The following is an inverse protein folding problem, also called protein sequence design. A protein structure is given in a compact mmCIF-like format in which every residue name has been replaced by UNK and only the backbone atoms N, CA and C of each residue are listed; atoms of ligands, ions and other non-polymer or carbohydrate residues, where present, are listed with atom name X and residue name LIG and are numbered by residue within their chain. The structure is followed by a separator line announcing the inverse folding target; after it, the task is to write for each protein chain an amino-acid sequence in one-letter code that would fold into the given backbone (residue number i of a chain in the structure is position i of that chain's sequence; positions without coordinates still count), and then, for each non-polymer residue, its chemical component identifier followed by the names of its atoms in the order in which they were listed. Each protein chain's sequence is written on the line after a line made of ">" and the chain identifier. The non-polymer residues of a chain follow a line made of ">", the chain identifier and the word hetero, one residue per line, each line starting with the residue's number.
data_IF_102971894774
#
_entry.id   IF_102971894774
#
_cell.length_a   1.000
_cell.length_b   1.000
_cell.length_c   1.000
_cell.angle_alpha   90.00
_cell.angle_beta   90.00
_cell.angle_gamma   90.00
#
_symmetry.space_group_name_H-M   'P 1'
#
loop_
_entity.id
_entity.type
_entity.pdbx_description
1 polymer ?
#
# COMPACT_ATOMS: atom_id res chain seq x y z
N UNK A 1 11.74 4.68 21.08
CA UNK A 1 10.92 3.83 20.18
C UNK A 1 9.64 3.03 20.98
N UNK A 2 9.95 2.50 22.04
CA UNK A 2 8.91 1.60 23.01
C UNK A 2 7.52 1.94 23.08
N UNK A 3 7.36 3.05 22.79
CA UNK A 3 6.47 4.24 23.13
C UNK A 3 5.39 4.46 21.80
N UNK A 4 6.39 4.39 20.85
CA UNK A 4 5.45 4.35 19.37
C UNK A 4 5.14 3.28 18.91
N UNK A 5 6.31 1.87 19.22
CA UNK A 5 5.51 0.51 18.93
C UNK A 5 4.90 0.13 19.77
N UNK A 6 4.55 0.84 21.31
CA UNK A 6 2.95 0.61 21.89
C UNK A 6 1.56 1.52 21.62
N UNK A 7 1.44 2.84 21.17
CA UNK A 7 0.86 3.72 20.64
C UNK A 7 -0.10 2.97 19.20
N UNK A 8 0.75 2.70 18.06
CA UNK A 8 0.37 1.69 16.91
C UNK A 8 0.57 0.16 16.99
N UNK A 9 -0.54 0.03 17.10
CA UNK A 9 -0.55 -1.41 17.16
C UNK A 9 -0.41 -2.43 15.59
N UNK A 10 -0.62 -1.64 14.18
CA UNK A 10 -0.05 -2.03 13.51
C UNK A 10 1.62 -2.15 13.38
N UNK A 11 2.42 -1.62 14.20
CA UNK A 11 4.31 -1.68 14.12
C UNK A 11 4.03 -2.72 15.12
N UNK A 12 4.81 -3.85 14.03
CA UNK A 12 5.27 -5.14 14.41
C UNK A 12 6.75 -5.08 15.20
N UNK A 13 7.77 -4.59 14.02
CA UNK A 13 8.76 -3.89 14.69
C UNK A 13 9.26 -2.68 14.05
N UNK A 14 10.87 -2.03 15.11
CA UNK A 14 11.16 -0.69 14.90
C UNK A 14 12.83 -1.29 15.17
N UNK A 15 13.28 -0.58 14.01
CA UNK A 15 14.90 -0.61 13.74
C UNK A 15 15.43 0.56 14.15
N UNK A 16 16.35 1.21 14.85
CA UNK A 16 17.71 2.15 14.41
C UNK A 16 18.52 2.13 13.94
N UNK A 17 19.03 2.12 12.60
CA UNK A 17 19.84 1.57 12.02
C UNK A 17 21.14 3.24 12.49
N UNK A 18 22.29 3.23 12.32
CA UNK A 18 23.76 3.81 12.07
C UNK A 18 24.00 4.47 10.74
N UNK A 19 24.68 5.63 10.64
CA UNK A 19 25.37 5.81 9.71
C UNK A 19 26.01 5.25 8.63
N UNK A 20 26.32 4.32 9.37
CA UNK A 20 27.23 2.88 8.68
C UNK A 20 26.50 1.79 8.15
N UNK A 21 24.96 1.05 8.99
CA UNK A 21 24.20 0.57 8.17
C UNK A 21 24.04 -0.09 9.66
N UNK A 22 24.66 -0.55 10.44
CA UNK A 22 24.54 -1.36 11.54
C UNK A 22 22.96 -1.28 12.41
N UNK A 23 22.59 -2.06 13.00
CA UNK A 23 21.43 -1.96 14.04
C UNK A 23 21.90 -1.36 15.02
N UNK A 24 21.31 -0.19 15.61
CA UNK A 24 21.38 0.30 17.17
C UNK A 24 20.70 0.01 18.24
N UNK A 25 19.66 -0.20 17.56
CA UNK A 25 18.67 -0.62 18.65
C UNK A 25 17.07 -1.04 17.82
N UNK A 26 16.96 -2.28 18.22
CA UNK A 26 15.70 -2.60 17.87
C UNK A 26 14.68 -3.27 18.79
N UNK A 27 13.32 -3.18 18.71
CA UNK A 27 12.02 -3.40 19.48
C UNK A 27 11.03 -4.17 18.67
N UNK A 28 10.93 -5.52 19.33
CA UNK A 28 9.78 -6.09 18.78
C UNK A 28 8.86 -6.08 19.36
N UNK A 29 7.53 -6.37 19.18
CA UNK A 29 6.17 -6.45 19.91
C UNK A 29 5.92 -7.61 20.39
N UNK A 30 6.71 -8.68 20.08
CA UNK A 30 6.15 -10.27 20.33
C UNK A 30 7.42 -10.55 20.90
N UNK A 31 8.94 -10.50 20.75
CA UNK A 31 9.99 -11.33 21.07
C UNK A 31 11.01 -10.17 21.77
N UNK A 32 11.62 -10.74 22.20
CA UNK A 32 12.77 -9.93 23.35
C UNK A 32 13.94 -9.66 22.08
N UNK A 33 14.52 -9.00 21.84
CA UNK A 33 15.25 -8.58 21.25
C UNK A 33 17.04 -8.39 21.89
N UNK A 34 18.19 -9.34 21.64
CA UNK A 34 18.99 -9.31 22.45
C UNK A 34 20.17 -8.08 21.27
N UNK A 35 21.39 -7.83 22.19
CA UNK A 35 22.43 -7.12 21.30
C UNK A 35 22.85 -8.53 19.92
N UNK A 36 23.47 -9.76 20.34
CA UNK A 36 23.56 -10.49 19.02
C UNK A 36 22.16 -10.73 18.13
N UNK A 37 21.31 -10.11 18.68
CA UNK A 37 20.01 -10.28 17.53
C UNK A 37 20.18 -9.31 16.40
N UNK A 38 20.92 -8.23 16.56
CA UNK A 38 21.01 -6.82 15.44
C UNK A 38 21.60 -7.16 14.60
N UNK A 39 21.29 -6.25 13.46
CA UNK A 39 22.03 -6.57 12.21
C UNK A 39 22.89 -5.83 11.09
N UNK A 40 23.57 -6.32 10.55
CA UNK A 40 23.95 -5.37 9.60
C UNK A 40 23.26 -5.12 8.21
N UNK A 41 22.72 -3.72 8.04
CA UNK A 41 21.69 -3.63 7.09
C UNK A 41 22.49 -2.11 6.08
N UNK A 42 23.56 -2.68 5.68
CA UNK A 42 24.40 -1.57 5.22
C UNK A 42 24.24 -2.00 3.60
N UNK A 43 24.08 -3.32 3.25
CA UNK A 43 23.37 -3.96 2.39
C UNK A 43 22.59 -3.74 1.92
N UNK A 44 21.31 -3.34 2.46
CA UNK A 44 19.78 -3.48 2.22
C UNK A 44 19.15 -2.60 1.44
N UNK A 45 18.11 -2.03 1.04
CA UNK A 45 17.41 -1.81 0.21
C UNK A 45 17.20 -0.10 1.23
N UNK A 46 16.69 -0.60 1.59
CA UNK A 46 15.98 0.38 2.80
C UNK A 46 17.38 1.53 3.07
N UNK A 47 18.24 0.81 3.67
CA UNK A 47 19.44 1.62 4.10
C UNK A 47 19.95 2.52 2.66
N UNK A 48 19.90 1.78 1.35
CA UNK A 48 20.53 2.50 0.07
C UNK A 48 19.94 3.57 -0.17
N UNK A 49 18.37 3.58 0.05
CA UNK A 49 17.18 4.35 -0.21
C UNK A 49 17.70 5.46 0.85
N UNK A 50 17.57 5.23 1.71
CA UNK A 50 18.36 5.99 3.18
C UNK A 50 19.70 7.24 2.89
N UNK A 51 20.56 6.22 2.26
CA UNK A 51 21.57 7.48 1.30
C UNK A 51 21.55 7.78 0.63
N UNK A 52 20.36 7.14 -0.24
CA UNK A 52 20.01 8.48 -1.45
C UNK A 52 19.34 9.64 -1.15
N UNK A 53 18.58 9.83 0.04
CA UNK A 53 17.87 11.05 0.48
C UNK A 53 16.17 10.68 0.15
N UNK A 54 16.16 9.37 0.19
CA UNK A 54 14.52 8.85 -0.43
C UNK A 54 13.97 7.82 0.58
N UNK A 55 12.71 8.20 1.17
CA UNK A 55 12.07 6.90 2.01
C UNK A 55 12.12 5.60 1.06
N UNK A 56 12.17 4.31 1.86
CA UNK A 56 11.25 3.10 1.11
C UNK A 56 10.45 2.86 1.64
N UNK A 57 9.85 1.94 0.92
CA UNK A 57 8.33 1.11 1.25
C UNK A 57 8.34 -0.13 0.33
N UNK A 58 8.70 -1.39 1.05
CA UNK A 58 8.31 -2.60 0.57
C UNK A 58 7.39 -3.15 0.16
N UNK A 59 7.11 -4.21 -1.10
CA UNK A 59 6.10 -4.21 -1.18
C UNK A 59 5.41 -5.48 0.59
N UNK A 60 4.60 -5.80 0.23
CA UNK A 60 3.89 -6.73 1.20
C UNK A 60 4.80 -8.34 0.78
N UNK A 61 5.11 -8.57 2.09
CA UNK A 61 5.83 -10.24 1.97
C UNK A 61 4.79 -10.90 3.72
N UNK A 62 5.02 -12.34 3.39
CA UNK A 62 4.11 -12.85 4.39
C UNK A 62 5.12 -13.66 5.42
N UNK A 63 4.89 -13.34 6.23
CA UNK A 63 5.68 -14.02 7.84
C UNK A 63 4.61 -14.73 8.98
N UNK A 64 5.00 -15.80 8.22
CA UNK A 64 3.77 -17.02 9.19
C UNK A 64 2.52 -16.95 8.91
N UNK A 65 2.54 -16.67 7.81
CA UNK A 65 0.57 -16.05 7.08
C UNK A 65 0.45 -14.56 7.42
N UNK A 66 1.27 -13.79 8.73
CA UNK A 66 0.95 -12.60 8.33
C UNK A 66 1.66 -11.61 6.93
N UNK A 67 0.90 -11.02 6.56
CA UNK A 67 0.57 -9.59 5.46
C UNK A 67 1.78 -8.81 6.54
N UNK A 68 3.21 -8.69 5.79
CA UNK A 68 3.57 -7.61 6.57
C UNK A 68 4.15 -6.63 5.57
N UNK A 69 4.96 -4.91 5.74
CA UNK A 69 5.45 -4.87 4.79
C UNK A 69 6.65 -3.96 5.70
N UNK A 70 7.61 -3.22 5.30
CA UNK A 70 8.77 -2.39 5.53
C UNK A 70 8.83 -1.21 5.09
N UNK A 71 8.21 -0.01 5.93
CA UNK A 71 8.64 1.43 5.80
C UNK A 71 10.33 2.34 6.55
N UNK A 72 10.48 2.65 5.97
CA UNK A 72 12.29 3.26 6.61
C UNK A 72 12.81 4.47 6.12
N UNK A 73 13.40 5.64 6.61
CA UNK A 73 13.63 6.64 6.16
C UNK A 73 14.87 6.69 7.44
N UNK A 74 15.57 7.76 6.07
CA UNK A 74 16.92 8.04 7.04
C UNK A 74 17.18 9.27 7.62
N UNK A 75 17.74 10.14 9.07
CA UNK A 75 17.44 10.98 9.77
C UNK A 75 19.05 11.73 9.65
N UNK A 76 18.70 12.71 8.75
CA UNK A 76 19.81 13.84 8.06
C UNK A 76 20.20 15.04 9.26
N UNK A 77 21.54 15.69 9.29
CA UNK A 77 21.68 16.72 10.24
C UNK A 77 21.68 17.76 9.15
N UNK A 78 21.47 19.23 9.37
CA UNK A 78 21.69 19.87 8.57
C UNK A 78 22.16 20.86 7.44
N UNK A 79 23.60 19.35 7.09
CA UNK A 79 24.00 19.09 5.88
C UNK A 79 23.93 18.54 5.11
N UNK A 80 22.49 17.35 4.92
CA UNK A 80 21.95 16.44 4.43
C UNK A 80 22.82 14.99 4.44
N UNK A 81 23.80 15.03 5.54
CA UNK A 81 24.45 13.97 5.72
C UNK A 81 23.75 12.85 7.16
N UNK A 82 23.70 11.49 6.05
CA UNK A 82 22.63 10.80 6.67
C UNK A 82 23.62 10.43 8.31
N UNK A 83 22.55 10.70 9.24
CA UNK A 83 22.75 10.66 10.92
C UNK A 83 22.29 8.79 11.40
N UNK A 84 21.30 8.37 11.00
CA UNK A 84 20.66 7.20 10.96
C UNK A 84 19.43 6.92 10.14
N UNK A 85 18.86 5.51 10.12
CA UNK A 85 17.66 5.07 9.11
C UNK A 85 16.94 4.08 10.37
N UNK A 86 15.90 4.92 10.12
CA UNK A 86 14.77 4.40 10.65
C UNK A 86 13.84 3.29 9.86
N UNK A 87 13.37 1.97 10.77
CA UNK A 87 13.21 0.99 9.80
C UNK A 87 11.74 0.28 10.55
N UNK A 88 10.60 0.45 10.49
CA UNK A 88 9.63 -0.23 10.90
C UNK A 88 8.95 -1.34 10.02
N UNK A 89 8.80 -1.98 10.72
CA UNK A 89 7.72 -3.80 10.31
C UNK A 89 6.47 -3.38 10.28
N UNK A 90 5.54 -3.31 9.35
CA UNK A 90 4.23 -3.04 9.58
C UNK A 90 3.56 -3.84 9.48
N UNK A 91 2.13 -4.31 10.33
CA UNK A 91 0.96 -5.12 9.67
C UNK A 91 0.15 -4.68 8.49
N UNK A 92 -0.03 -5.48 7.03
CA UNK A 92 -0.59 -4.78 5.94
C UNK A 92 -1.68 -4.89 6.19
N UNK A 93 -2.70 -5.63 7.36
CA UNK A 93 -3.85 -5.46 8.14
C UNK A 93 -4.11 -3.89 8.13
N UNK A 94 -3.50 -3.04 8.43
CA UNK A 94 -3.95 -1.00 8.43
C UNK A 94 -4.29 -0.64 7.36
N UNK A 95 -4.22 -1.48 5.81
CA UNK A 95 -4.07 -0.99 4.66
C UNK A 95 -5.99 -1.46 4.40
N UNK A 96 -6.00 -2.77 5.15
CA UNK A 96 -7.56 -3.61 4.75
C UNK A 96 -8.38 -2.47 5.46
N UNK A 97 -8.16 -1.86 6.89
CA UNK A 97 -9.02 -0.88 7.25
C UNK A 97 -9.09 -0.05 6.67
N UNK A 98 -8.36 0.86 5.54
CA UNK A 98 -8.61 1.96 4.89
C UNK A 98 -8.96 2.08 3.32
N UNK A 99 -9.30 0.37 3.01
CA UNK A 99 -10.05 0.18 2.02
C UNK A 99 -11.20 0.25 2.19
N UNK A 100 -11.81 -0.57 3.31
CA UNK A 100 -12.65 -1.16 3.65
C UNK A 100 -13.59 0.05 4.25
N UNK A 101 -13.72 1.01 4.88
CA UNK A 101 -14.05 2.10 5.15
C UNK A 101 -13.92 3.46 4.30
N UNK A 102 -14.12 2.95 2.99
CA UNK A 102 -14.08 4.18 1.77
C UNK A 102 -14.98 4.32 1.20
N UNK A 103 -16.04 5.64 0.90
CA UNK A 103 -16.87 6.10 0.62
C UNK A 103 -17.61 5.15 -0.50
N UNK A 104 -16.97 4.55 -1.42
CA UNK A 104 -16.89 4.08 -2.83
C UNK A 104 -17.59 2.96 -2.14
N UNK A 105 -16.96 1.76 -1.41
CA UNK A 105 -17.75 0.58 -1.03
C UNK A 105 -19.75 0.78 -0.18
N UNK A 106 -19.33 2.24 0.41
CA UNK A 106 -20.59 2.93 0.78
C UNK A 106 -21.87 2.72 -0.46
N UNK A 107 -21.16 3.63 -1.25
CA UNK A 107 -22.36 3.51 -2.27
C UNK A 107 -22.50 2.16 -3.49
N UNK A 108 -22.24 1.18 -3.39
CA UNK A 108 -22.10 -0.27 -4.04
C UNK A 108 -21.36 -0.07 -5.01
N UNK A 109 -20.22 0.53 -4.73
CA UNK A 109 -18.69 0.02 -5.64
C UNK A 109 -17.59 -0.62 -4.46
N UNK A 110 -16.34 -1.03 -5.13
CA UNK A 110 -15.56 -1.20 -3.95
C UNK A 110 -14.20 -0.45 -4.35
N UNK A 111 -13.48 -1.03 -3.03
CA UNK A 111 -11.88 -0.67 -3.46
C UNK A 111 -11.10 -1.86 -2.60
N UNK A 112 -9.57 -1.56 -3.68
CA UNK A 112 -8.73 -2.64 -2.99
C UNK A 112 -7.40 -1.98 -3.32
N UNK A 113 -6.44 -2.90 -2.86
CA UNK A 113 -5.18 -2.53 -3.21
C UNK A 113 -4.20 -3.67 -4.12
N UNK A 114 -3.56 -2.93 -5.01
CA UNK A 114 -2.53 -4.35 -5.83
C UNK A 114 -1.54 -3.81 -5.87
N UNK A 115 -0.16 -4.69 -5.67
CA UNK A 115 1.24 -4.38 -6.02
C UNK A 115 1.27 -4.50 -7.65
N UNK A 116 2.62 -4.33 -8.00
CA UNK A 116 3.27 -3.55 -9.24
C UNK A 116 2.98 -5.17 -10.27
N UNK A 117 2.81 -6.33 -9.67
CA UNK A 117 2.99 -7.28 -10.19
C UNK A 117 1.66 -7.98 -10.49
N UNK A 118 0.19 -7.42 -9.66
CA UNK A 118 -1.32 -7.41 -9.82
C UNK A 118 -1.53 -8.65 -8.83
N UNK A 119 -1.08 -8.72 -7.71
CA UNK A 119 -1.06 -9.48 -6.18
C UNK A 119 -1.97 -8.37 -5.51
N UNK A 120 -3.05 -8.80 -5.12
CA UNK A 120 -3.73 -7.82 -3.91
C UNK A 120 -3.41 -7.88 -2.46
N UNK A 121 -3.35 -7.04 -2.26
CA UNK A 121 -2.60 -6.01 -0.93
C UNK A 121 -3.20 -6.00 0.01
N UNK A 122 -4.81 -5.41 -0.23
CA UNK A 122 -5.69 -4.67 0.40
C UNK A 122 -7.28 -5.55 -0.28
N UNK A 123 -7.98 -5.46 0.61
CA UNK A 123 -9.08 -6.23 -0.01
C UNK A 123 -10.07 -5.89 0.86
N UNK A 124 -11.78 -5.67 0.44
CA UNK A 124 -12.55 -5.49 2.07
C UNK A 124 -12.68 -6.79 1.72
N UNK A 125 -12.48 -8.19 1.40
CA UNK A 125 -12.76 -9.64 2.00
C UNK A 125 -10.97 -9.42 2.43
N UNK A 126 -10.84 -10.10 3.33
CA UNK A 126 -9.37 -10.54 4.31
C UNK A 126 -9.28 -11.51 3.17
N UNK A 127 -9.72 -12.40 2.87
CA UNK A 127 -9.52 -13.98 2.65
C UNK A 127 -8.92 -13.81 0.87
N UNK A 128 -8.85 -12.52 0.10
CA UNK A 128 -8.24 -12.51 -1.33
C UNK A 128 -6.72 -12.39 -0.85
N UNK A 129 -6.62 -11.35 0.24
CA UNK A 129 -4.95 -11.10 0.83
C UNK A 129 -4.08 -12.62 0.92
N UNK A 130 -5.06 -12.87 1.89
CA UNK A 130 -4.45 -14.00 2.51
C UNK A 130 -4.07 -15.53 1.41
N UNK A 131 -4.99 -15.05 0.25
CA UNK A 131 -4.68 -16.01 -0.74
C UNK A 131 -3.89 -15.51 -1.77
N UNK A 132 -3.47 -14.77 -1.51
CA UNK A 132 -2.95 -13.86 -2.67
C UNK A 132 -3.04 -13.91 -4.14
N UNK A 133 -4.25 -13.55 -4.28
CA UNK A 133 -4.94 -13.55 -5.88
C UNK A 133 -3.98 -12.41 -6.67
N UNK A 134 -3.79 -13.48 -7.63
CA UNK A 134 -3.86 -12.28 -8.70
C UNK A 134 -5.15 -12.07 -9.72
N UNK A 135 -4.54 -10.56 -9.29
CA UNK A 135 -6.08 -9.68 -10.47
C UNK A 135 -4.96 -9.58 -11.62
N UNK A 136 -3.96 -9.56 -11.95
CA UNK A 136 -3.12 -8.62 -12.87
C UNK A 136 -4.13 -8.91 -14.40
N UNK A 137 -5.01 -10.04 -14.57
CA UNK A 137 -5.94 -9.84 -16.17
C UNK A 137 -6.93 -9.09 -15.86
N UNK A 138 -6.55 -8.15 -14.67
CA UNK A 138 -8.16 -7.46 -15.05
C UNK A 138 -7.28 -6.09 -15.67
N UNK A 139 -8.32 -5.52 -16.89
CA UNK A 139 -7.61 -4.70 -17.56
C UNK A 139 -7.60 -3.86 -17.40
N UNK A 140 -7.60 -3.35 -15.74
CA UNK A 140 -7.10 -1.41 -15.38
C UNK A 140 -5.87 -1.74 -14.89
N UNK A 141 -5.73 -3.40 -14.07
CA UNK A 141 -4.49 -3.80 -13.10
C UNK A 141 -2.91 -3.77 -14.86
N UNK A 142 -3.97 -4.09 -15.64
CA UNK A 142 -2.97 -4.64 -17.24
C UNK A 142 -2.53 -3.24 -17.39
N UNK A 143 -3.61 -2.42 -17.66
CA UNK A 143 -2.82 -1.03 -17.72
C UNK A 143 -2.55 -0.11 -17.40
N UNK A 144 -2.28 0.22 -15.99
CA UNK A 144 -1.58 0.69 -15.14
C UNK A 144 0.26 0.02 -14.51
N UNK A 145 0.17 -1.57 -15.11
CA UNK A 145 1.49 -1.58 -15.38
C UNK A 145 2.32 -1.16 -16.49
N UNK A 146 1.64 -0.72 -17.56
CA UNK A 146 2.08 0.07 -18.87
C UNK A 146 2.16 1.81 -18.34
N UNK A 147 1.17 1.67 -18.23
CA UNK A 147 0.78 3.86 -18.03
C UNK A 147 0.96 3.71 -16.20
N UNK A 148 1.58 4.13 -15.53
CA UNK A 148 1.33 4.60 -13.82
C UNK A 148 0.44 5.50 -14.01
N UNK A 149 0.03 6.27 -14.75
CA UNK A 149 -0.70 7.61 -14.59
C UNK A 149 -2.42 7.36 -13.60
N UNK A 150 -2.69 7.64 -13.33
CA UNK A 150 -4.54 8.08 -13.44
C UNK A 150 -5.09 7.40 -14.19
N UNK A 151 -6.02 6.32 -14.50
CA UNK A 151 -6.39 5.50 -16.24
C UNK A 151 -7.95 5.21 -15.31
N UNK A 152 -8.68 5.84 -16.11
CA UNK A 152 -10.23 5.39 -15.83
C UNK A 152 -10.27 4.05 -17.18
N UNK A 153 -10.65 3.26 -16.66
CA UNK A 153 -11.51 1.70 -17.06
C UNK A 153 -12.54 2.13 -18.16
N UNK A 154 -12.60 1.80 -19.28
CA UNK A 154 -13.49 1.23 -19.98
C UNK A 154 -14.27 0.21 -19.05
N UNK A 155 -15.45 0.38 -19.71
CA UNK A 155 -15.98 -0.91 -18.89
C UNK A 155 -15.95 -2.48 -19.34
N UNK A 156 -15.35 -2.99 -18.03
CA UNK A 156 -15.06 -4.50 -17.90
C UNK A 156 -15.68 -5.79 -17.10
N UNK A 157 -15.48 -6.80 -17.21
CA UNK A 157 -15.75 -7.74 -16.79
C UNK A 157 -14.72 -8.01 -15.56
N UNK A 158 -14.82 -7.99 -14.09
CA UNK A 158 -14.25 -8.23 -12.63
C UNK A 158 -14.10 -9.94 -13.00
N UNK A 159 -13.37 -10.37 -11.89
CA UNK A 159 -13.24 -11.44 -11.66
C UNK A 159 -14.91 -12.48 -10.84
N UNK A 160 -15.74 -11.37 -10.38
CA UNK A 160 -16.86 -11.80 -10.01
C UNK A 160 -17.83 -11.92 -11.17
N UNK A 161 -17.38 -11.70 -12.46
CA UNK A 161 -18.16 -11.58 -13.39
C UNK A 161 -19.12 -10.52 -13.99
N UNK A 162 -18.65 -9.10 -12.97
CA UNK A 162 -19.88 -7.98 -12.70
C UNK A 162 -19.27 -7.21 -13.76
N UNK A 163 -20.29 -6.55 -14.27
CA UNK A 163 -19.63 -5.24 -15.67
C UNK A 163 -19.38 -4.04 -14.56
N UNK A 164 -18.18 -3.44 -14.41
CA UNK A 164 -17.97 -2.43 -13.57
C UNK A 164 -17.30 -1.08 -14.18
N UNK A 165 -17.24 0.26 -13.94
CA UNK A 165 -16.21 0.83 -14.49
C UNK A 165 -14.91 0.62 -13.17
N UNK A 166 -13.54 0.86 -13.95
CA UNK A 166 -12.37 1.07 -12.85
C UNK A 166 -11.46 2.11 -12.84
N UNK A 167 -10.97 2.67 -11.81
CA UNK A 167 -10.32 3.69 -11.53
C UNK A 167 -9.40 3.41 -10.87
N UNK A 168 -7.47 3.37 -11.47
CA UNK A 168 -6.42 3.03 -10.60
C UNK A 168 -5.40 4.48 -11.05
N UNK A 169 -4.95 4.27 -9.48
CA UNK A 169 -4.29 5.19 -8.91
C UNK A 169 -3.43 4.52 -8.23
N UNK A 170 -1.91 4.90 -8.77
CA UNK A 170 -1.22 4.88 -7.38
C UNK A 170 -0.77 5.33 -6.09
N UNK A 171 -0.19 4.63 -5.13
CA UNK A 171 -0.09 4.86 -3.78
C UNK A 171 1.26 5.91 -3.60
N UNK A 172 1.26 7.08 -2.93
CA UNK A 172 2.37 7.57 -2.85
C UNK A 172 2.27 7.84 -1.37
N UNK A 173 3.53 7.83 -1.06
CA UNK A 173 3.42 8.35 0.76
C UNK A 173 4.46 9.76 0.74
N UNK A 174 4.17 10.31 2.09
CA UNK A 174 4.69 11.54 1.59
C UNK A 174 5.82 11.11 3.51
N UNK A 175 7.03 11.08 3.08
CA UNK A 175 8.29 11.28 4.30
C UNK A 175 9.10 12.02 3.87
N UNK A 176 9.07 13.23 4.64
CA UNK A 176 10.10 14.12 4.32
C UNK A 176 10.07 14.31 2.82
N UNK A 177 8.77 14.21 1.79
CA UNK A 177 8.90 14.11 0.42
C UNK A 177 8.34 13.35 0.15
N UNK A 178 8.16 13.04 -1.55
CA UNK A 178 6.91 12.38 -1.77
C UNK A 178 8.20 10.85 -2.27
N UNK A 179 7.14 9.32 -1.19
CA UNK A 179 7.66 8.23 -2.15
C UNK A 179 6.50 7.40 -2.94
N UNK A 180 6.92 6.87 -4.06
CA UNK A 180 6.11 6.04 -4.53
C UNK A 180 6.20 4.85 -4.31
N UNK A 181 5.08 4.12 -3.70
CA UNK A 181 4.98 2.82 -3.10
C UNK A 181 4.70 1.75 -4.37
N UNK A 182 4.87 0.38 -4.06
CA UNK A 182 4.67 -0.79 -5.18
C UNK A 182 3.05 -1.18 -5.47
N UNK A 183 2.41 0.09 -4.84
CA UNK A 183 1.03 -0.40 -4.91
C UNK A 183 0.16 1.00 -5.77
N UNK A 184 -0.95 0.31 -5.86
CA UNK A 184 -2.20 0.86 -6.72
C UNK A 184 -3.09 0.64 -5.79
N UNK A 185 -4.24 2.04 -5.64
CA UNK A 185 -5.54 1.61 -5.21
C UNK A 185 -6.40 1.08 -6.04
N UNK A 186 -7.24 0.72 -6.90
CA UNK A 186 -8.34 0.25 -7.51
C UNK A 186 -9.59 0.65 -6.91
N UNK A 187 -10.49 1.63 -7.43
CA UNK A 187 -11.66 2.07 -7.28
C UNK A 187 -12.45 1.13 -8.55
N UNK A 188 -13.67 0.72 -8.05
CA UNK A 188 -14.84 -0.18 -9.29
C UNK A 188 -15.69 0.05 -8.56
N UNK A 189 -16.58 0.66 -9.26
CA UNK A 189 -17.82 0.73 -9.27
C UNK A 189 -19.19 0.24 -10.55
N UNK A 190 -19.93 -0.76 -10.04
CA UNK A 190 -20.45 -1.03 -10.76
C UNK A 190 -21.73 0.21 -11.87
N UNK A 191 -21.24 -0.80 -13.56
CA UNK A 191 -21.41 0.86 -14.20
C UNK A 191 -23.66 1.11 -14.54
N UNK A 192 -23.82 -0.35 -13.87
CA UNK A 192 -25.78 0.01 -14.20
C UNK A 192 -25.72 0.90 -12.66
N UNK A 193 -25.50 0.99 -11.71
CA UNK A 193 -25.63 2.13 -10.85
C UNK A 193 -24.97 3.61 -10.95
N UNK A 194 -23.84 3.52 -11.20
CA UNK A 194 -23.05 4.79 -11.56
C UNK A 194 -23.81 5.57 -13.06
N UNK A 195 -24.79 5.03 -14.08
CA UNK A 195 -25.41 5.25 -14.88
C UNK A 195 -27.03 5.25 -14.28
N UNK A 196 -27.35 5.13 -13.28
CA UNK A 196 -28.57 5.47 -12.83
C UNK A 196 -28.83 6.04 -12.95
N UNK A 197 -27.98 7.50 -12.11
CA UNK A 197 -28.19 8.72 -12.23
C UNK A 197 -28.06 8.96 -13.22
N UNK A 198 -27.39 8.95 -14.39
CA UNK A 198 -27.16 9.84 -15.65
C UNK A 198 -28.24 9.46 -16.47
N UNK A 199 -28.83 8.28 -16.21
CA UNK A 199 -30.64 8.02 -17.13
C UNK A 199 -31.78 8.69 -16.64
N UNK A 200 -30.99 9.26 -15.26
CA UNK A 200 -33.07 10.14 -15.13
C UNK A 200 -32.82 11.53 -15.55
N UNK A 201 -31.64 11.77 -15.90
CA UNK A 201 -31.01 13.13 -16.82
C UNK A 201 -31.79 13.03 -18.38
N UNK A 202 -31.56 11.56 -19.13
CA UNK A 202 -31.79 11.27 -20.38
C UNK A 202 -33.41 11.19 -20.88
N UNK A 203 -34.41 11.82 -19.44
CA UNK A 203 -35.38 10.96 -20.15
C UNK A 203 -36.27 12.87 -20.28
N UNK A 204 -35.25 14.03 -20.66
CA UNK A 204 -35.41 15.25 -21.23
C UNK A 204 -35.63 14.99 -22.40
N UNK A 205 -36.88 14.67 -23.12
CA UNK A 205 -37.32 14.73 -24.25
C UNK A 205 -38.19 13.92 -25.08
N UNK A 206 -39.93 14.10 -24.72
CA UNK A 206 -41.15 14.00 -25.70
C UNK A 206 -42.48 14.07 -24.97
N UNK A 207 -42.50 15.06 -24.08
CA UNK A 207 -43.65 16.01 -24.05
C UNK A 207 -43.46 17.36 -24.55
N UNK A 208 -43.95 17.88 -25.61
CA UNK A 208 -44.11 19.28 -26.27
C UNK A 208 -45.03 18.76 -26.86
#
# INVERSE_FOLDING_TARGET
>A
MERLLFKNVSFVDLSLISADGQEIERKHRYRTIREDDLRDLSASEVFQAARQGTAYVSDVYFDQGRPLFLIGAGIYNRSNELQSVTLAEVDARIMQRVVSETTIAQGGGRAYIVNTDGIVVAHPDISTVLAQRDFSFLPIVEALKQTPVEMPANQYRNELGENVLGFGVPIVVQFDGSTRTPWYVIAEENASFAFRHVKEVLWFSLVA
#
